data_IF_945362525360
#
_entry.id   IF_945362525360
#
_cell.length_a   1.000
_cell.length_b   1.000
_cell.length_c   1.000
_cell.angle_alpha   90.00
_cell.angle_beta   90.00
_cell.angle_gamma   90.00
#
_symmetry.space_group_name_H-M   'P 1'
#
loop_
_entity.id
_entity.type
_entity.pdbx_description
1 polymer ?
#
# COMPACT_ATOMS: atom_id res chain seq x y z
N UNK A 1 -26.26 -80.96 2.08
CA UNK A 1 -24.82 -80.96 2.46
C UNK A 1 -23.60 -80.24 1.78
N UNK A 2 -22.95 -79.52 2.87
CA UNK A 2 -21.95 -78.40 2.34
C UNK A 2 -21.06 -78.37 0.90
N UNK A 3 -20.92 -76.89 0.89
CA UNK A 3 -20.62 -76.14 0.34
C UNK A 3 -19.02 -76.92 0.17
N UNK A 4 -18.45 -76.49 -0.90
CA UNK A 4 -16.84 -75.44 -0.98
C UNK A 4 -16.35 -74.87 -2.33
N UNK A 5 -16.77 -73.79 -2.25
CA UNK A 5 -16.03 -72.86 -3.31
C UNK A 5 -14.67 -72.49 -2.70
N UNK A 6 -13.29 -72.09 -4.06
CA UNK A 6 -12.95 -71.88 -3.45
C UNK A 6 -12.48 -70.36 -3.92
N UNK A 7 -12.90 -70.00 -2.29
CA UNK A 7 -12.86 -68.17 -2.31
C UNK A 7 -11.94 -66.85 -2.57
N UNK A 8 -10.81 -67.83 -2.68
CA UNK A 8 -9.48 -66.86 -2.05
C UNK A 8 -8.62 -66.90 -3.64
N UNK A 9 -8.82 -66.55 -4.49
CA UNK A 9 -8.27 -65.87 -5.42
C UNK A 9 -9.42 -64.41 -6.18
N UNK A 10 -9.97 -64.73 -5.99
CA UNK A 10 -11.12 -63.22 -6.70
C UNK A 10 -10.95 -62.26 -5.67
N UNK A 11 -11.17 -62.44 -4.76
CA UNK A 11 -10.47 -61.41 -3.68
C UNK A 11 -9.50 -60.19 -3.45
N UNK A 12 -8.30 -61.11 -3.74
CA UNK A 12 -7.29 -60.42 -4.05
C UNK A 12 -6.86 -59.24 -5.45
N UNK A 13 -7.51 -59.64 -6.58
CA UNK A 13 -7.66 -59.01 -7.41
C UNK A 13 -8.48 -57.88 -7.24
N UNK A 14 -9.53 -57.56 -6.91
CA UNK A 14 -10.51 -56.78 -6.29
C UNK A 14 -9.69 -55.25 -5.17
N UNK A 15 -8.93 -55.98 -4.21
CA UNK A 15 -8.19 -55.29 -3.01
C UNK A 15 -6.59 -54.12 -4.17
N UNK A 16 -6.26 -54.83 -4.98
CA UNK A 16 -5.10 -54.26 -5.89
C UNK A 16 -5.61 -53.12 -6.72
N UNK A 17 -6.66 -53.28 -7.39
CA UNK A 17 -7.31 -52.72 -8.12
C UNK A 17 -7.72 -51.04 -7.43
N UNK A 18 -8.54 -51.77 -6.13
CA UNK A 18 -8.80 -50.55 -5.61
C UNK A 18 -7.68 -49.54 -4.56
N UNK A 19 -6.52 -50.24 -4.35
CA UNK A 19 -5.49 -49.63 -4.17
C UNK A 19 -4.11 -49.08 -5.04
N UNK A 20 -5.05 -48.98 -6.43
CA UNK A 20 -4.27 -48.24 -7.29
C UNK A 20 -4.86 -46.88 -7.60
N UNK A 21 -6.25 -47.25 -7.02
CA UNK A 21 -7.14 -45.97 -7.00
C UNK A 21 -7.09 -44.88 -6.30
N UNK A 22 -6.97 -44.92 -5.32
CA UNK A 22 -6.81 -44.13 -4.17
C UNK A 22 -5.43 -43.40 -3.77
N UNK A 23 -4.84 -43.47 -4.48
CA UNK A 23 -3.49 -42.49 -5.20
C UNK A 23 -3.39 -41.57 -5.94
N UNK A 24 -4.65 -41.39 -6.96
CA UNK A 24 -4.21 -40.54 -7.78
C UNK A 24 -5.23 -39.54 -7.54
N UNK A 25 -5.38 -38.92 -6.60
CA UNK A 25 -6.13 -37.64 -6.11
C UNK A 25 -5.52 -37.02 -4.87
N UNK A 26 -4.60 -36.69 -5.75
CA UNK A 26 -3.39 -35.45 -5.29
C UNK A 26 -3.95 -34.26 -6.10
N UNK A 27 -5.38 -33.58 -5.73
CA UNK A 27 -5.30 -32.10 -5.74
C UNK A 27 -4.35 -31.36 -5.62
N UNK A 28 -3.77 -31.34 -6.98
CA UNK A 28 -3.02 -29.70 -7.11
C UNK A 28 -4.01 -28.94 -6.87
N UNK A 29 -3.46 -28.65 -5.30
CA UNK A 29 -3.65 -27.56 -4.42
C UNK A 29 -3.15 -26.22 -5.84
N UNK A 30 -3.89 -25.56 -6.13
CA UNK A 30 -3.19 -24.43 -6.88
C UNK A 30 -1.99 -23.97 -6.47
N UNK A 31 -0.85 -24.65 -6.80
CA UNK A 31 0.43 -23.70 -6.06
C UNK A 31 0.13 -22.23 -6.09
N UNK A 32 0.24 -21.48 -4.96
CA UNK A 32 0.38 -19.95 -4.57
C UNK A 32 1.19 -19.84 -5.36
N UNK A 33 1.18 -19.18 -6.45
CA UNK A 33 2.13 -18.66 -6.79
C UNK A 33 2.77 -17.64 -6.12
N UNK A 34 4.07 -17.82 -5.54
CA UNK A 34 4.57 -16.91 -4.88
C UNK A 34 5.25 -16.21 -5.85
N UNK A 35 4.06 -14.81 -6.02
CA UNK A 35 4.64 -13.45 -6.10
C UNK A 35 6.03 -13.17 -5.56
N UNK A 36 7.12 -13.29 -5.78
CA UNK A 36 8.12 -13.17 -5.09
C UNK A 36 8.07 -11.59 -5.40
N UNK A 37 7.13 -10.47 -4.76
CA UNK A 37 7.25 -8.67 -4.75
C UNK A 37 8.70 -8.86 -3.16
N UNK A 38 10.11 -9.09 -3.59
CA UNK A 38 11.06 -8.91 -2.87
C UNK A 38 11.67 -7.82 -3.86
N UNK A 39 11.34 -6.50 -2.96
CA UNK A 39 12.21 -6.06 -3.95
C UNK A 39 13.66 -6.15 -3.28
N UNK A 40 14.37 -5.62 -4.41
CA UNK A 40 16.07 -5.66 -4.17
C UNK A 40 16.43 -5.07 -2.65
N UNK A 41 17.47 -6.12 -2.21
CA UNK A 41 18.01 -5.04 -0.85
C UNK A 41 18.73 -4.09 -1.27
N UNK A 42 18.62 -3.01 -0.78
CA UNK A 42 18.89 -1.37 -0.86
C UNK A 42 20.62 -1.57 -1.16
N UNK A 43 21.52 -0.96 -2.10
CA UNK A 43 22.62 -0.73 -2.35
C UNK A 43 23.66 0.01 -2.25
N UNK A 44 22.29 1.25 -2.12
CA UNK A 44 23.04 2.78 -1.95
C UNK A 44 23.11 3.27 -1.36
N UNK A 45 24.48 3.89 -0.17
CA UNK A 45 24.48 4.37 0.62
C UNK A 45 24.83 5.77 0.74
N UNK A 46 24.52 6.49 -0.59
CA UNK A 46 24.27 7.88 -0.90
C UNK A 46 23.01 8.47 -1.36
N UNK A 47 21.63 8.35 -0.53
CA UNK A 47 20.07 8.62 -0.86
C UNK A 47 20.11 9.81 -0.49
N UNK A 48 20.09 10.51 -1.49
CA UNK A 48 19.76 12.17 -2.02
C UNK A 48 17.94 12.02 -1.58
N UNK A 49 17.94 13.37 -1.44
CA UNK A 49 16.54 13.92 -1.27
C UNK A 49 15.67 13.82 -1.96
N UNK A 50 14.41 13.10 -2.93
CA UNK A 50 14.27 13.26 -3.95
C UNK A 50 13.37 14.25 -4.62
N UNK A 51 13.08 15.10 -3.58
CA UNK A 51 12.88 16.64 -4.08
C UNK A 51 13.70 17.66 -3.48
N UNK A 52 14.05 18.85 -4.16
CA UNK A 52 14.70 19.91 -3.81
C UNK A 52 13.62 21.09 -3.02
N UNK A 53 14.32 21.89 -1.71
CA UNK A 53 13.66 22.71 -1.22
C UNK A 53 12.61 23.75 -2.60
N UNK A 54 12.85 23.60 -3.10
CA UNK A 54 12.22 24.69 -4.27
C UNK A 54 10.56 24.05 -4.95
N UNK A 55 10.93 22.43 -5.74
CA UNK A 55 9.81 21.87 -5.64
C UNK A 55 8.90 21.23 -4.57
N UNK A 56 9.59 21.26 -3.10
CA UNK A 56 8.63 21.10 -2.27
C UNK A 56 7.66 22.32 -2.02
N UNK A 57 8.43 23.42 -2.15
CA UNK A 57 7.51 24.16 -1.40
C UNK A 57 6.40 24.75 -2.83
N UNK A 58 6.74 24.20 -3.91
CA UNK A 58 5.99 24.46 -4.83
C UNK A 58 4.68 23.64 -4.71
N UNK A 59 4.82 22.11 -4.61
CA UNK A 59 3.74 21.13 -4.28
C UNK A 59 2.65 21.79 -3.36
N UNK A 60 3.52 22.12 -2.10
CA UNK A 60 2.93 22.70 -0.23
C UNK A 60 2.07 23.85 -0.83
N UNK A 61 2.35 24.84 -1.70
CA UNK A 61 1.46 25.82 -2.17
C UNK A 61 0.64 25.32 -2.95
N UNK A 62 0.64 24.65 -3.80
CA UNK A 62 -0.65 24.29 -4.53
C UNK A 62 -1.32 23.39 -3.71
N UNK A 63 -0.73 22.77 -3.31
CA UNK A 63 -1.70 21.91 -2.35
C UNK A 63 -2.22 23.03 -0.96
N UNK A 64 -1.83 24.04 -0.99
CA UNK A 64 -2.20 25.09 0.22
C UNK A 64 -2.11 24.80 1.79
N UNK A 65 -0.82 24.16 1.74
CA UNK A 65 -0.37 23.00 3.00
C UNK A 65 0.05 24.23 3.66
N UNK A 66 -0.09 24.69 4.94
CA UNK A 66 1.23 25.87 5.55
C UNK A 66 -0.07 25.92 7.12
N UNK A 67 1.03 26.23 7.93
CA UNK A 67 0.25 26.26 9.12
C UNK A 67 -0.59 27.35 9.34
N UNK A 68 -0.59 28.22 8.67
CA UNK A 68 -1.53 29.36 8.38
C UNK A 68 -2.90 28.81 7.60
N UNK A 69 -3.08 27.57 7.25
CA UNK A 69 -4.21 27.02 6.62
C UNK A 69 -4.95 26.20 7.24
N UNK A 70 -4.00 25.37 7.80
CA UNK A 70 -4.61 24.75 8.75
C UNK A 70 -5.46 24.96 9.57
N UNK A 71 -6.76 24.16 9.90
CA UNK A 71 -7.47 25.20 11.19
C UNK A 71 -7.23 24.62 12.82
N UNK A 72 -7.33 25.88 13.21
CA UNK A 72 -6.63 25.63 14.99
C UNK A 72 -7.79 25.22 15.99
N UNK A 73 -7.72 24.37 16.45
CA UNK A 73 -6.10 24.92 17.76
C UNK A 73 -5.17 23.76 16.99
N UNK A 74 -3.90 24.10 16.73
CA UNK A 74 -2.65 23.66 16.06
C UNK A 74 -1.98 23.23 17.32
N UNK A 75 -2.48 23.42 18.53
CA UNK A 75 -1.76 22.42 19.56
C UNK A 75 -2.88 21.89 20.63
N UNK A 76 -4.09 20.82 19.69
CA UNK A 76 -4.43 20.20 20.33
C UNK A 76 -3.82 19.06 20.18
N UNK A 77 -3.92 18.22 21.13
CA UNK A 77 -3.30 16.82 21.87
C UNK A 77 -3.29 16.28 20.60
N UNK A 78 -2.49 15.16 19.82
CA UNK A 78 -2.53 14.27 18.42
C UNK A 78 -3.50 13.10 19.07
N UNK A 79 -3.67 12.93 20.07
CA UNK A 79 -5.19 12.19 20.62
C UNK A 79 -6.41 12.57 20.59
N UNK A 80 -6.23 14.07 20.65
CA UNK A 80 -7.76 14.86 20.90
C UNK A 80 -8.41 14.86 19.77
N UNK A 81 -8.31 14.14 18.35
CA UNK A 81 -9.00 13.85 17.39
C UNK A 81 -9.77 12.54 17.65
N UNK A 82 -9.36 11.82 18.70
CA UNK A 82 -10.08 11.14 19.37
C UNK A 82 -11.94 11.44 19.94
N UNK A 83 -12.32 12.82 19.27
CA UNK A 83 -13.73 12.98 19.17
C UNK A 83 -14.27 11.88 18.39
N UNK A 84 -15.62 11.46 18.82
CA UNK A 84 -15.92 10.14 18.95
C UNK A 84 -15.51 9.29 17.65
N UNK A 85 -15.51 8.22 17.03
CA UNK A 85 -16.33 7.57 15.64
C UNK A 85 -17.56 7.78 15.89
N UNK A 86 -18.31 9.03 15.51
CA UNK A 86 -18.94 8.88 14.64
C UNK A 86 -19.21 8.01 13.83
N UNK A 87 -19.96 7.60 13.47
CA UNK A 87 -20.07 6.20 12.47
C UNK A 87 -19.87 6.45 11.08
N UNK A 88 -19.15 7.80 11.08
CA UNK A 88 -18.70 8.20 9.83
C UNK A 88 -17.49 8.56 9.69
N UNK A 89 -16.63 7.52 8.92
CA UNK A 89 -15.29 7.56 9.05
C UNK A 89 -14.71 8.99 7.94
N UNK A 90 -15.59 10.34 8.74
CA UNK A 90 -15.72 11.98 7.72
C UNK A 90 -13.94 12.18 7.67
N UNK A 91 -13.46 11.96 6.38
CA UNK A 91 -12.03 12.97 6.67
C UNK A 91 -12.66 14.33 6.77
N UNK A 92 -11.65 14.94 7.92
CA UNK A 92 -11.87 16.52 8.24
C UNK A 92 -10.58 16.76 7.51
N UNK A 93 -11.42 17.76 6.29
CA UNK A 93 -10.50 18.54 5.45
C UNK A 93 -11.50 19.41 5.41
N UNK A 94 -10.94 20.48 6.51
CA UNK A 94 -11.93 21.71 6.56
C UNK A 94 -10.93 22.73 5.52
N UNK A 95 -10.25 22.77 5.32
CA UNK A 95 -9.40 23.82 4.20
C UNK A 95 -9.78 23.44 2.38
N UNK A 96 -10.09 21.91 2.49
CA UNK A 96 -10.35 21.37 1.68
C UNK A 96 -9.25 21.82 0.12
N UNK A 97 -8.48 21.05 0.65
CA UNK A 97 -6.76 21.07 0.60
C UNK A 97 -6.44 19.42 -0.32
N UNK A 98 -7.85 18.56 -0.02
CA UNK A 98 -7.47 16.82 0.05
C UNK A 98 -6.34 16.21 0.70
N UNK A 99 -6.05 16.78 1.97
CA UNK A 99 -5.04 16.65 2.82
C UNK A 99 -6.04 16.39 4.03
N UNK A 100 -5.78 15.46 5.34
CA UNK A 100 -6.49 15.21 6.12
C UNK A 100 -6.33 16.37 7.66
N UNK A 101 -6.73 17.16 7.96
CA UNK A 101 -6.18 18.33 8.77
C UNK A 101 -5.80 17.89 9.70
N UNK A 102 -5.98 16.77 10.39
CA UNK A 102 -4.78 15.69 11.84
C UNK A 102 -3.54 15.29 11.16
N UNK A 103 -3.60 14.85 9.61
CA UNK A 103 -2.30 14.27 9.21
C UNK A 103 -1.75 15.75 8.80
N UNK A 104 -2.16 16.90 8.24
CA UNK A 104 -1.24 17.88 7.84
C UNK A 104 -0.38 18.32 8.56
N UNK A 105 -1.14 18.73 9.55
CA UNK A 105 -0.94 19.05 11.50
C UNK A 105 0.09 18.46 11.67
N UNK A 106 0.32 17.23 11.88
CA UNK A 106 1.55 16.07 12.13
C UNK A 106 2.67 16.06 11.29
N UNK A 107 2.58 16.28 9.91
CA UNK A 107 4.01 16.37 8.81
C UNK A 107 4.31 18.00 9.23
N UNK A 108 3.65 18.86 9.62
CA UNK A 108 3.83 20.06 9.99
C UNK A 108 4.49 20.55 11.26
N UNK A 109 4.00 19.62 12.12
CA UNK A 109 4.64 19.61 13.45
C UNK A 109 6.09 18.90 13.45
N UNK A 110 5.97 17.64 13.00
CA UNK A 110 7.00 16.49 12.92
C UNK A 110 8.00 16.73 12.14
N UNK A 111 8.12 17.61 11.11
CA UNK A 111 9.01 17.51 10.20
C UNK A 111 9.58 18.88 9.89
N UNK A 112 10.67 19.34 10.35
CA UNK A 112 11.09 20.78 10.22
C UNK A 112 11.92 20.88 8.53
N UNK A 113 11.71 20.11 7.71
CA UNK A 113 12.51 20.66 6.23
C UNK A 113 10.48 20.50 5.36
N UNK A 114 10.90 21.33 4.51
CA UNK A 114 9.51 21.38 3.43
C UNK A 114 9.46 19.51 2.88
N UNK A 115 10.71 19.57 2.20
CA UNK A 115 10.87 18.23 1.31
C UNK A 115 9.98 17.07 2.18
N UNK A 116 10.03 17.12 3.39
CA UNK A 116 9.71 15.74 3.89
C UNK A 116 8.25 15.89 4.01
N UNK A 117 7.59 17.27 4.63
CA UNK A 117 6.54 17.56 4.19
C UNK A 117 5.61 17.35 2.87
N UNK A 118 6.25 17.78 1.57
CA UNK A 118 5.98 17.26 0.43
C UNK A 118 5.86 15.84 0.45
N UNK A 119 6.81 15.41 0.38
CA UNK A 119 6.84 14.14 0.51
C UNK A 119 5.45 13.06 1.11
N UNK A 120 5.36 13.54 2.44
CA UNK A 120 4.16 13.29 3.51
C UNK A 120 2.66 13.40 2.01
N UNK A 121 2.47 14.75 1.75
CA UNK A 121 1.43 15.28 0.81
C UNK A 121 1.21 14.12 -0.06
N UNK A 122 2.60 14.26 -0.62
CA UNK A 122 2.53 13.04 -1.68
C UNK A 122 1.99 11.47 -1.74
N UNK A 123 2.54 11.39 -0.27
CA UNK A 123 2.31 9.40 0.24
C UNK A 123 0.65 9.99 0.60
N UNK A 124 0.07 10.67 0.87
CA UNK A 124 -1.22 10.88 1.11
C UNK A 124 -2.12 10.67 -0.20
N UNK A 125 -1.56 11.25 -1.19
CA UNK A 125 -2.66 11.39 -2.18
C UNK A 125 -2.78 9.85 -2.44
N UNK A 126 -1.40 9.65 -2.99
CA UNK A 126 -0.91 7.84 -2.73
C UNK A 126 -1.56 6.84 -2.49
N UNK A 127 -2.15 7.54 -1.24
CA UNK A 127 -2.47 6.31 0.28
C UNK A 127 -4.27 6.49 -0.48
N UNK A 128 -4.95 8.14 -0.10
CA UNK A 128 -6.03 7.94 -0.61
C UNK A 128 -6.67 7.28 -2.14
N UNK A 129 -6.02 7.31 -3.04
CA UNK A 129 -6.19 6.26 -3.91
C UNK A 129 -6.05 4.88 -3.77
N UNK A 130 -5.07 4.42 -2.56
CA UNK A 130 -4.91 3.19 -2.15
C UNK A 130 -6.39 2.81 -1.43
N UNK A 131 -6.94 3.23 -0.38
CA UNK A 131 -7.83 3.42 0.32
C UNK A 131 -8.73 2.86 -0.59
N UNK A 132 -9.34 4.24 -1.62
CA UNK A 132 -10.72 4.26 -2.14
C UNK A 132 -10.50 2.74 -3.14
N UNK A 133 -9.83 1.98 -3.18
CA UNK A 133 -9.74 0.71 -3.63
C UNK A 133 -11.01 -0.70 -3.23
N UNK A 134 -10.89 0.07 -1.46
CA UNK A 134 -11.49 -1.04 -0.92
C UNK A 134 -12.93 -1.05 -0.87
N UNK A 135 -13.56 0.10 -1.55
CA UNK A 135 -15.15 -0.08 -1.79
C UNK A 135 -15.49 -0.03 -3.41
N UNK A 136 -14.35 0.58 -4.08
CA UNK A 136 -14.30 0.51 -5.68
C UNK A 136 -15.14 -0.93 -5.71
N UNK A 137 -16.79 -1.01 -6.76
CA UNK A 137 -17.15 -1.39 -7.27
C UNK A 137 -16.86 -2.42 -8.64
N UNK A 138 -16.06 -1.38 -9.22
CA UNK A 138 -15.54 -1.66 -10.57
C UNK A 138 -14.44 -2.01 -10.86
N UNK A 139 -13.90 -2.92 -11.76
CA UNK A 139 -13.01 -3.67 -12.56
C UNK A 139 -12.07 -2.78 -12.21
N UNK A 140 -10.89 -3.01 -11.27
CA UNK A 140 -9.54 -2.31 -11.29
C UNK A 140 -8.49 -2.93 -12.25
N UNK A 141 -8.23 -2.18 -13.12
CA UNK A 141 -7.45 -2.51 -13.96
C UNK A 141 -5.53 -3.13 -13.73
N UNK A 142 -5.47 -4.60 -14.00
CA UNK A 142 -4.16 -4.87 -13.37
C UNK A 142 -3.10 -4.04 -13.42
N UNK A 143 -2.86 -2.92 -14.55
CA UNK A 143 -1.95 -2.13 -14.50
C UNK A 143 -2.16 -0.90 -13.28
N UNK A 144 -3.61 -1.02 -13.23
CA UNK A 144 -3.49 0.29 -11.58
C UNK A 144 -3.48 -0.48 -11.14
N UNK A 145 -3.60 -2.06 -10.26
CA UNK A 145 -3.00 -2.54 -9.44
C UNK A 145 -1.35 -3.04 -9.16
N UNK A 146 -0.91 -2.66 -10.18
CA UNK A 146 0.42 -2.82 -10.16
C UNK A 146 1.30 -1.70 -9.69
N UNK A 147 1.03 -0.86 -10.46
CA UNK A 147 1.06 0.65 -10.21
C UNK A 147 1.11 1.35 -8.57
N UNK A 148 -0.15 0.77 -8.20
CA UNK A 148 -0.79 1.15 -6.38
C UNK A 148 0.18 0.29 -5.77
N UNK A 149 0.41 -0.70 -5.98
CA UNK A 149 1.18 -1.64 -4.97
C UNK A 149 3.12 -1.18 -5.13
N UNK A 150 2.87 -1.30 -6.30
CA UNK A 150 4.51 -0.67 -6.59
C UNK A 150 5.23 0.21 -6.29
N UNK A 151 4.31 1.49 -6.29
CA UNK A 151 4.26 3.15 -5.51
C UNK A 151 4.68 2.59 -4.18
N UNK A 152 3.64 1.97 -3.33
CA UNK A 152 3.50 1.93 -2.20
C UNK A 152 4.63 1.75 -1.52
N UNK A 153 4.98 0.50 -2.28
CA UNK A 153 6.36 -0.41 -1.52
C UNK A 153 7.39 0.43 -2.02
N UNK A 154 7.27 1.58 -3.47
CA UNK A 154 8.97 2.43 -2.98
C UNK A 154 8.67 3.45 -2.36
N UNK A 155 7.48 4.60 -1.86
CA UNK A 155 7.46 5.19 -1.08
C UNK A 155 8.21 4.47 0.30
N UNK A 156 7.47 3.40 1.02
CA UNK A 156 7.86 2.99 2.51
C UNK A 156 9.19 2.53 2.37
N UNK A 157 10.01 1.92 1.23
CA UNK A 157 11.30 1.90 0.95
C UNK A 157 12.48 3.30 1.07
N UNK A 158 11.82 3.92 0.64
CA UNK A 158 12.46 5.51 0.16
C UNK A 158 12.59 6.20 1.80
N UNK A 159 11.22 6.11 2.68
CA UNK A 159 11.48 6.56 4.04
C UNK A 159 12.03 5.64 4.76
N UNK A 160 12.06 4.20 4.70
CA UNK A 160 13.08 3.17 5.17
C UNK A 160 14.55 3.55 4.97
N UNK A 161 14.86 3.91 3.69
CA UNK A 161 16.46 4.36 3.19
C UNK A 161 16.78 5.88 3.84
N UNK A 162 15.48 6.49 3.76
CA UNK A 162 16.37 8.30 4.51
C UNK A 162 16.44 7.80 6.01
N UNK A 163 15.58 7.10 6.90
CA UNK A 163 15.93 6.74 8.34
C UNK A 163 17.06 6.44 8.33
N UNK A 164 17.48 6.01 7.85
CA UNK A 164 19.08 5.49 8.23
C UNK A 164 19.99 6.72 7.86
N UNK A 165 19.71 7.64 7.56
CA UNK A 165 20.58 9.05 7.41
C UNK A 165 19.99 9.91 7.97
N UNK A 166 18.95 10.18 7.98
CA UNK A 166 18.13 10.87 9.63
C UNK A 166 17.63 10.54 10.34
N UNK A 167 18.13 9.89 11.81
CA UNK A 167 17.22 9.11 12.51
C UNK A 167 16.19 9.91 13.12
N UNK A 168 16.21 11.11 12.56
CA UNK A 168 14.80 12.30 13.27
C UNK A 168 13.17 12.14 11.88
N UNK A 169 13.74 11.34 11.08
CA UNK A 169 13.13 11.11 10.37
C UNK A 169 11.94 9.91 10.83
N UNK A 170 10.62 10.14 10.86
CA UNK A 170 9.77 8.60 11.04
C UNK A 170 8.69 8.77 9.66
N UNK A 171 8.75 7.90 9.41
CA UNK A 171 7.51 7.50 7.93
C UNK A 171 6.70 7.94 8.86
N UNK A 172 5.35 8.52 7.79
CA UNK A 172 4.26 8.87 8.22
C UNK A 172 3.10 8.16 8.00
N UNK A 173 3.32 7.34 7.89
CA UNK A 173 2.24 6.05 7.42
C UNK A 173 1.36 5.67 8.63
N UNK A 174 1.68 5.48 9.72
CA UNK A 174 1.20 5.16 11.17
C UNK A 174 0.17 6.21 11.20
N UNK A 175 0.90 7.18 10.61
CA UNK A 175 0.10 8.63 10.98
C UNK A 175 -1.03 8.84 10.07
N UNK A 176 -1.08 8.70 9.69
CA UNK A 176 -2.13 8.13 8.12
C UNK A 176 -2.92 7.06 8.50
N UNK A 177 -2.76 5.68 8.93
CA UNK A 177 -3.47 5.17 8.97
C UNK A 177 -3.24 5.05 10.48
N UNK A 178 -4.21 6.06 11.23
CA UNK A 178 -4.30 5.97 12.45
C UNK A 178 -5.23 5.45 13.45
N UNK A 179 -5.84 4.66 13.07
CA UNK A 179 -6.96 4.35 13.36
C UNK A 179 -7.31 2.51 13.04
N UNK A 180 -7.72 1.56 13.75
CA UNK A 180 -7.63 0.62 13.58
C UNK A 180 -8.58 0.07 12.08
N UNK A 181 -9.72 1.14 12.15
CA UNK A 181 -10.21 0.89 10.49
C UNK A 181 -9.76 1.31 9.72
N UNK A 182 -8.89 1.79 9.68
CA UNK A 182 -7.98 2.83 8.84
C UNK A 182 -7.05 1.95 8.28
N UNK A 183 -6.79 1.05 9.29
CA UNK A 183 -5.50 -0.08 9.48
C UNK A 183 -6.21 -1.16 8.65
N UNK A 184 -7.56 -1.78 8.87
CA UNK A 184 -7.96 -2.87 7.79
C UNK A 184 -8.03 -2.67 6.50
N UNK A 185 -8.73 -0.88 6.21
CA UNK A 185 -9.32 -0.58 4.91
C UNK A 185 -7.55 -0.29 4.16
N UNK A 186 -6.41 -0.11 4.85
CA UNK A 186 -5.22 -0.50 3.72
C UNK A 186 -4.67 -2.05 3.82
N UNK A 187 -5.07 -2.52 4.59
CA UNK A 187 -4.58 -3.92 4.78
C UNK A 187 -5.46 -4.56 3.56
N UNK A 188 -6.92 -4.52 3.33
CA UNK A 188 -8.19 -5.37 2.28
C UNK A 188 -7.91 -4.64 1.52
N UNK A 189 -6.94 -3.75 0.82
CA UNK A 189 -6.65 -2.64 -0.24
C UNK A 189 -5.54 -3.65 -1.05
N UNK A 190 -4.93 -3.81 0.05
CA UNK A 190 -3.67 -4.45 -0.36
C UNK A 190 -4.14 -5.23 -0.80
N UNK A 191 -4.45 -6.30 -0.04
CA UNK A 191 -5.23 -7.50 -0.47
C UNK A 191 -5.72 -7.62 -1.52
N UNK A 192 -6.74 -7.03 -2.20
CA UNK A 192 -7.58 -6.75 -3.25
C UNK A 192 -6.98 -6.60 -4.25
N UNK A 193 -5.37 -5.96 -4.63
CA UNK A 193 -5.11 -5.66 -5.02
C UNK A 193 -3.91 -6.72 -5.45
N UNK A 194 -3.45 -6.89 -4.42
CA UNK A 194 -2.31 -8.33 -4.71
C UNK A 194 -2.89 -9.83 -5.05
N UNK A 195 -4.38 -10.03 -4.99
CA UNK A 195 -4.67 -10.77 -5.81
C UNK A 195 -5.38 -10.76 -6.93
N UNK A 196 -5.54 -9.44 -7.49
CA UNK A 196 -5.51 -9.40 -9.12
C UNK A 196 -4.09 -8.95 -9.69
N UNK A 197 -2.86 -8.44 -9.02
CA UNK A 197 -1.53 -9.17 -9.99
C UNK A 197 -0.82 -10.55 -9.71
N UNK A 198 -1.52 -11.19 -8.88
CA UNK A 198 -1.49 -13.11 -8.96
C UNK A 198 -2.27 -13.46 -9.98
N UNK A 199 -2.86 -12.99 -10.67
CA UNK A 199 -3.47 -13.31 -11.87
C UNK A 199 -2.06 -12.66 -13.27
N UNK A 200 -1.31 -11.91 -12.93
CA UNK A 200 -0.57 -11.30 -13.79
C UNK A 200 0.23 -12.43 -14.82
N UNK A 201 0.36 -12.51 -15.97
CA UNK A 201 1.24 -13.73 -16.97
C UNK A 201 2.84 -12.76 -16.80
N UNK A 202 2.72 -11.51 -16.56
CA UNK A 202 4.15 -10.95 -16.58
C UNK A 202 5.43 -10.90 -15.08
N UNK A 203 6.08 -10.93 -15.42
CA UNK A 203 6.72 -10.65 -13.96
C UNK A 203 6.78 -8.94 -13.70
N UNK A 204 6.73 -8.70 -12.44
CA UNK A 204 6.82 -7.60 -11.74
C UNK A 204 8.13 -6.98 -11.70
N UNK A 205 8.06 -5.62 -11.90
CA UNK A 205 9.43 -5.02 -11.78
C UNK A 205 9.67 -3.76 -10.78
N UNK A 206 10.25 -3.93 -9.44
CA UNK A 206 10.15 -2.74 -8.68
C UNK A 206 10.84 -2.08 -8.89
N UNK A 207 11.25 -0.37 -8.62
CA UNK A 207 11.83 0.41 -9.00
C UNK A 207 13.41 0.67 -8.39
N UNK A 208 14.16 -0.16 -8.95
CA UNK A 208 15.71 -0.13 -8.35
C UNK A 208 15.80 1.12 -7.20
N UNK A 209 15.65 2.48 -7.55
CA UNK A 209 15.65 3.69 -6.88
C UNK A 209 14.05 4.10 -6.74
N UNK A 210 13.85 3.50 -4.72
CA UNK A 210 12.50 3.54 -4.62
C UNK A 210 12.42 5.36 -4.51
N UNK A 211 13.19 6.39 -3.83
CA UNK A 211 13.23 7.67 -3.86
C UNK A 211 12.39 8.08 -5.30
N UNK A 212 12.63 8.08 -6.18
CA UNK A 212 12.95 8.81 -7.51
C UNK A 212 11.12 8.72 -8.01
N UNK A 213 10.70 7.45 -7.47
CA UNK A 213 8.91 7.86 -7.40
C UNK A 213 8.41 8.79 -6.58
N UNK A 214 9.21 9.16 -5.69
CA UNK A 214 8.72 11.31 -5.13
C UNK A 214 8.68 12.25 -6.46
N UNK A 215 9.73 11.83 -7.30
CA UNK A 215 9.93 13.16 -8.18
C UNK A 215 8.96 12.87 -9.25
N UNK A 216 8.20 11.88 -9.51
CA UNK A 216 7.88 11.09 -10.55
C UNK A 216 6.11 11.75 -9.90
N UNK A 217 5.63 11.07 -8.96
CA UNK A 217 4.35 11.80 -8.11
C UNK A 217 4.29 13.47 -7.98
N UNK A 218 5.18 13.79 -7.83
CA UNK A 218 5.14 15.13 -8.03
C UNK A 218 4.98 15.96 -9.49
N UNK A 219 5.57 15.69 -10.31
CA UNK A 219 5.77 15.96 -11.72
C UNK A 219 4.20 15.81 -11.97
N UNK A 220 3.71 14.67 -11.61
CA UNK A 220 2.04 14.13 -11.90
C UNK A 220 1.22 15.11 -11.45
N UNK A 221 1.73 15.43 -10.19
CA UNK A 221 0.84 16.33 -9.67
C UNK A 221 1.11 17.62 -10.29
N UNK A 222 2.25 18.37 -10.45
CA UNK A 222 2.28 19.37 -10.84
C UNK A 222 1.86 20.15 -12.44
N UNK A 223 1.98 18.44 -13.75
CA UNK A 223 1.20 18.42 -14.92
C UNK A 223 -0.15 18.56 -14.93
N UNK A 224 -0.93 17.99 -13.94
CA UNK A 224 -1.94 17.63 -13.95
C UNK A 224 -2.87 19.55 -13.48
N UNK A 225 -1.96 20.58 -13.28
CA UNK A 225 -2.74 21.40 -12.97
C UNK A 225 -2.35 22.36 -13.85
N UNK A 226 -1.23 22.67 -14.41
CA UNK A 226 -0.75 23.36 -15.92
C UNK A 226 -2.05 23.40 -17.14
N UNK A 227 -2.30 21.82 -17.18
CA UNK A 227 -2.94 21.70 -18.22
C UNK A 227 -4.58 21.53 -18.09
N UNK A 228 -5.06 22.17 -16.77
CA UNK A 228 -6.34 22.14 -16.47
C UNK A 228 -6.73 23.78 -16.19
N UNK A 229 -5.84 24.86 -16.87
CA UNK A 229 -5.98 26.16 -16.76
C UNK A 229 -6.04 26.62 -18.41
#
# INVERSE_FOLDING_TARGET
MRLLFPSDRFLFCFSIIMMVLVTGSVLASPSKTVIKLSPQPLTQHTVELPLNEYHALAILALKKVSSSQVPRPYNAPLHSFTALPTNNDQLIDINNNNVRDDYERLLLTQYKRPEYVAMGVLAAAHWDRLAATHTQKDRIPLITAITLITNNIAINQCYYSLQQIDNTLVSPILHYFNTEQRIVIKQQSEEKLLRIIALSPFPITFDPQPCQRFTLLAESMLQTTFSAN
#
